data_IF_636695488173
#
_entry.id   IF_636695488173
#
_cell.length_a   1.000
_cell.length_b   1.000
_cell.length_c   1.000
_cell.angle_alpha   90.00
_cell.angle_beta   90.00
_cell.angle_gamma   90.00
#
_symmetry.space_group_name_H-M   'P 1'
#
loop_
_entity.id
_entity.type
_entity.pdbx_description
1 polymer ?
#
# COMPACT_ATOMS: atom_id res chain seq x y z
N UNK A 1 -46.09 -4.46 75.47
CA UNK A 1 -45.56 -5.65 74.65
C UNK A 1 -44.59 -4.90 73.30
N UNK A 2 -43.62 -5.60 73.19
CA UNK A 2 -43.09 -4.53 72.56
C UNK A 2 -41.84 -5.98 71.86
N UNK A 3 -42.48 -6.23 70.33
CA UNK A 3 -41.63 -7.31 69.75
C UNK A 3 -40.56 -6.63 69.21
N UNK A 4 -39.33 -7.39 69.38
CA UNK A 4 -37.77 -7.17 68.77
C UNK A 4 -38.01 -7.53 67.32
N UNK A 5 -38.24 -7.12 66.10
CA UNK A 5 -37.78 -7.54 65.22
C UNK A 5 -35.85 -7.94 64.96
N UNK A 6 -35.59 -8.73 64.15
CA UNK A 6 -34.32 -9.53 64.49
C UNK A 6 -34.14 -9.73 62.68
N UNK A 7 -33.39 -8.31 62.22
CA UNK A 7 -33.35 -8.65 60.96
C UNK A 7 -32.25 -9.40 60.92
N UNK A 8 -32.00 -10.36 60.17
CA UNK A 8 -30.90 -11.33 59.83
C UNK A 8 -30.33 -11.08 58.50
N UNK A 9 -29.03 -10.41 58.01
CA UNK A 9 -28.02 -10.15 57.27
C UNK A 9 -27.76 -11.48 56.55
N UNK A 10 -27.97 -11.78 55.56
CA UNK A 10 -27.20 -12.69 54.59
C UNK A 10 -26.15 -11.59 53.78
N UNK A 11 -25.09 -12.44 54.42
CA UNK A 11 -23.74 -11.73 53.67
C UNK A 11 -23.53 -13.04 52.41
N UNK A 12 -23.86 -12.27 51.36
CA UNK A 12 -23.64 -13.67 49.83
C UNK A 12 -21.99 -13.32 49.61
N UNK A 13 -21.42 -14.02 50.13
CA UNK A 13 -20.05 -14.52 49.48
C UNK A 13 -19.90 -14.42 48.40
N UNK A 14 -19.68 -13.46 47.21
CA UNK A 14 -19.35 -14.15 45.54
C UNK A 14 -18.35 -14.86 45.82
N UNK A 15 -17.82 -15.88 45.92
CA UNK A 15 -15.96 -16.15 45.03
C UNK A 15 -16.14 -15.47 43.58
N UNK A 16 -15.59 -14.86 43.38
CA UNK A 16 -14.99 -14.65 42.02
C UNK A 16 -13.61 -15.58 41.27
N UNK A 17 -14.02 -16.63 40.90
CA UNK A 17 -12.69 -17.71 40.42
C UNK A 17 -12.71 -16.81 39.18
N UNK A 18 -11.23 -15.81 39.57
CA UNK A 18 -10.49 -16.02 38.83
C UNK A 18 -9.38 -16.71 37.76
N UNK A 19 -10.77 -17.07 36.87
CA UNK A 19 -9.69 -17.86 35.88
C UNK A 19 -8.80 -17.21 35.14
N UNK A 20 -7.59 -17.37 35.55
CA UNK A 20 -6.50 -17.09 34.97
C UNK A 20 -6.44 -17.71 33.60
N UNK A 21 -6.66 -17.37 32.80
CA UNK A 21 -6.49 -17.73 31.48
C UNK A 21 -4.26 -17.62 31.70
N UNK A 22 -4.15 -18.58 31.61
CA UNK A 22 -2.57 -18.91 31.37
C UNK A 22 -2.51 -19.43 29.80
N UNK A 23 -2.38 -17.85 29.32
CA UNK A 23 -2.35 -18.02 27.74
C UNK A 23 -1.04 -18.60 27.17
N UNK A 24 -0.72 -19.74 26.89
CA UNK A 24 0.30 -20.14 26.77
C UNK A 24 1.65 -18.83 26.06
N UNK A 25 2.53 -18.71 26.27
CA UNK A 25 3.46 -18.22 25.90
C UNK A 25 3.83 -18.09 24.33
N UNK A 26 3.19 -17.07 23.52
CA UNK A 26 2.98 -16.92 22.52
C UNK A 26 3.98 -17.11 22.00
N UNK A 27 4.52 -18.41 21.11
CA UNK A 27 5.47 -18.59 20.57
C UNK A 27 5.65 -17.39 19.36
N UNK A 28 6.62 -16.44 19.85
CA UNK A 28 6.90 -15.53 19.74
C UNK A 28 7.26 -15.61 17.91
N UNK A 29 6.32 -15.79 17.11
CA UNK A 29 6.27 -15.74 15.49
C UNK A 29 7.09 -14.95 15.06
N UNK A 30 8.30 -15.24 14.56
CA UNK A 30 9.16 -14.45 14.09
C UNK A 30 8.49 -13.98 12.63
N UNK A 31 7.75 -13.20 12.68
CA UNK A 31 6.71 -12.45 11.49
C UNK A 31 7.26 -11.28 11.24
N UNK A 32 7.29 -10.55 10.25
CA UNK A 32 7.85 -9.31 10.11
C UNK A 32 6.35 -8.05 9.22
N UNK A 33 6.38 -6.77 10.37
CA UNK A 33 5.43 -5.91 9.57
C UNK A 33 5.72 -5.07 8.48
N UNK A 34 5.34 -5.22 7.24
CA UNK A 34 5.72 -4.44 6.44
C UNK A 34 4.44 -3.56 5.97
N UNK A 35 5.10 -2.36 5.82
CA UNK A 35 4.61 -1.13 5.41
C UNK A 35 4.48 -1.31 3.90
N UNK A 36 3.75 -1.56 3.52
CA UNK A 36 3.18 -1.88 1.85
C UNK A 36 2.45 -0.15 1.11
N UNK A 37 3.08 0.44 0.23
CA UNK A 37 2.26 1.19 -0.67
C UNK A 37 1.30 0.65 -1.32
N UNK A 38 0.25 1.45 -1.57
CA UNK A 38 -1.24 0.66 -1.90
C UNK A 38 -1.21 0.15 -3.49
N UNK A 39 -0.55 0.53 -4.42
CA UNK A 39 -0.35 0.55 -5.27
C UNK A 39 0.20 -1.03 -5.57
N UNK A 40 0.57 -1.68 -4.50
CA UNK A 40 1.67 -2.92 -4.61
C UNK A 40 0.86 -3.71 -4.60
N UNK A 41 0.07 -3.55 -3.62
CA UNK A 41 -1.21 -4.54 -2.64
C UNK A 41 -1.20 -5.84 -3.13
N UNK A 42 -1.84 -5.71 -4.51
CA UNK A 42 -2.42 -7.46 -4.47
C UNK A 42 -1.08 -8.09 -5.24
N UNK A 43 -0.15 -7.54 -6.35
CA UNK A 43 1.24 -8.02 -6.23
C UNK A 43 1.77 -8.83 -4.78
N UNK A 44 1.52 -7.72 -3.95
CA UNK A 44 2.51 -8.36 -2.77
C UNK A 44 1.83 -9.32 -2.14
N UNK A 45 0.28 -9.55 -2.44
CA UNK A 45 -0.53 -11.06 -1.63
C UNK A 45 0.76 -11.83 -2.46
N UNK A 46 0.83 -12.10 -3.71
CA UNK A 46 1.37 -13.20 -4.06
C UNK A 46 3.08 -13.22 -3.50
N UNK A 47 3.83 -12.33 -3.95
CA UNK A 47 4.85 -12.04 -3.52
C UNK A 47 4.92 -12.46 -1.64
N UNK A 48 4.11 -12.42 -0.90
CA UNK A 48 3.93 -12.81 0.62
C UNK A 48 3.65 -14.27 0.39
N UNK A 49 2.59 -14.55 -0.15
CA UNK A 49 2.50 -16.22 -0.22
C UNK A 49 3.89 -17.27 -0.71
N UNK A 50 4.35 -16.54 -1.55
CA UNK A 50 5.89 -17.24 -2.17
C UNK A 50 6.70 -17.63 -0.94
N UNK A 51 6.94 -16.37 -0.51
CA UNK A 51 7.57 -16.14 0.86
C UNK A 51 7.63 -16.63 1.71
N UNK A 52 6.35 -16.89 2.18
CA UNK A 52 6.17 -18.03 3.74
C UNK A 52 6.32 -19.35 3.35
N UNK A 53 5.75 -19.66 1.92
CA UNK A 53 5.82 -20.90 1.22
C UNK A 53 7.12 -21.26 1.49
N UNK A 54 8.15 -20.31 1.15
CA UNK A 54 9.84 -20.87 0.85
C UNK A 54 10.21 -20.70 1.89
N UNK A 55 9.86 -20.00 3.06
CA UNK A 55 10.89 -19.36 3.91
C UNK A 55 9.92 -20.15 5.68
N UNK A 56 8.75 -20.36 5.72
CA UNK A 56 8.50 -20.44 6.84
C UNK A 56 7.73 -19.21 7.23
N UNK A 57 8.43 -17.81 7.06
CA UNK A 57 8.27 -16.53 7.84
C UNK A 57 7.11 -16.18 7.98
N UNK A 58 6.08 -15.62 8.44
CA UNK A 58 5.02 -14.81 8.63
C UNK A 58 4.98 -13.40 7.99
N UNK A 59 4.38 -12.61 7.06
CA UNK A 59 4.37 -11.59 6.63
C UNK A 59 3.18 -10.79 7.41
N UNK A 60 2.82 -9.86 8.30
CA UNK A 60 2.19 -9.04 8.38
C UNK A 60 2.01 -7.72 7.88
N UNK A 61 1.34 -7.69 6.75
CA UNK A 61 1.05 -6.14 5.86
C UNK A 61 0.44 -5.38 5.91
N UNK A 62 0.88 -4.18 6.32
CA UNK A 62 0.14 -2.98 6.42
C UNK A 62 0.11 -2.33 5.26
N UNK A 63 -1.25 -1.75 4.74
CA UNK A 63 -1.60 -1.11 3.66
C UNK A 63 -1.68 0.46 3.26
N UNK A 64 -1.07 1.59 2.95
CA UNK A 64 -1.37 2.86 2.55
C UNK A 64 -0.96 3.65 1.58
N UNK A 65 0.04 5.02 2.13
CA UNK A 65 0.20 5.83 0.66
C UNK A 65 1.83 5.71 1.63
N UNK A 66 2.82 5.89 0.57
CA UNK A 66 3.91 6.13 1.07
C UNK A 66 4.26 7.44 2.23
N UNK A 67 3.62 8.48 1.86
CA UNK A 67 4.11 9.84 2.75
C UNK A 67 3.81 9.52 4.09
N UNK A 68 2.71 8.65 3.88
CA UNK A 68 2.00 8.32 5.51
C UNK A 68 2.81 7.40 5.91
N UNK A 69 2.78 6.60 5.92
CA UNK A 69 4.08 5.51 6.18
C UNK A 69 5.70 5.65 6.71
N UNK A 70 5.73 6.84 6.18
CA UNK A 70 6.97 7.73 6.06
C UNK A 70 6.91 8.72 7.51
N UNK A 71 5.77 9.28 7.69
CA UNK A 71 5.21 10.15 8.75
C UNK A 71 5.17 8.84 10.15
N UNK A 72 4.77 7.97 9.76
CA UNK A 72 4.52 7.39 10.76
C UNK A 72 5.83 6.36 11.28
N UNK A 73 6.52 6.09 10.05
CA UNK A 73 8.08 5.58 10.54
C UNK A 73 9.01 6.80 11.40
N UNK A 74 8.83 8.29 11.17
CA UNK A 74 9.24 8.61 12.03
C UNK A 74 8.56 9.09 13.21
N UNK A 75 7.50 8.67 13.55
CA UNK A 75 7.23 8.85 14.73
C UNK A 75 7.28 7.47 14.92
N UNK A 76 8.29 6.45 14.83
CA UNK A 76 8.79 5.35 15.57
C UNK A 76 7.43 4.26 15.39
N UNK A 77 6.52 3.95 14.26
CA UNK A 77 5.88 2.98 13.99
C UNK A 77 6.89 1.61 13.67
N UNK A 78 6.69 0.02 14.42
CA UNK A 78 7.32 -0.60 14.21
C UNK A 78 6.91 -2.03 13.55
N UNK A 79 7.74 -0.73 12.28
CA UNK A 79 7.97 -1.51 10.77
C UNK A 79 8.94 -2.06 10.59
N UNK A 80 9.18 -3.23 9.49
CA UNK A 80 10.17 -4.16 9.83
C UNK A 80 10.74 -3.49 7.98
N UNK A 81 10.10 -3.80 7.11
CA UNK A 81 10.41 -3.23 6.03
C UNK A 81 9.19 -2.44 5.37
N UNK A 82 9.88 -1.50 4.71
CA UNK A 82 8.98 -0.69 3.70
C UNK A 82 9.40 -0.65 2.28
N UNK A 83 8.52 -0.82 1.37
CA UNK A 83 7.98 -0.78 0.24
C UNK A 83 7.36 0.66 -0.19
N UNK A 84 7.87 0.95 -0.67
CA UNK A 84 7.31 2.40 -1.24
C UNK A 84 6.71 2.24 -2.48
N UNK A 85 5.90 3.46 -3.17
CA UNK A 85 5.77 3.67 -4.31
C UNK A 85 6.48 4.45 -5.02
N UNK A 86 7.77 5.08 -4.34
CA UNK A 86 8.92 5.66 -5.43
C UNK A 86 10.12 5.81 -4.41
N UNK A 87 11.38 5.75 -4.83
CA UNK A 87 12.87 6.15 -3.89
C UNK A 87 12.48 7.34 -2.78
N UNK A 88 11.69 8.54 -3.65
CA UNK A 88 12.12 9.80 -2.45
C UNK A 88 11.83 9.78 -0.70
N UNK A 89 10.26 8.50 -0.42
CA UNK A 89 10.37 8.56 1.12
C UNK A 89 11.34 7.72 1.18
N UNK A 90 12.14 6.47 0.72
CA UNK A 90 12.93 5.47 1.37
C UNK A 90 13.97 6.22 1.82
N UNK A 91 14.72 7.28 0.65
CA UNK A 91 15.79 8.26 0.73
C UNK A 91 16.13 8.84 1.68
N UNK A 92 14.29 9.81 2.11
CA UNK A 92 14.55 10.51 3.12
C UNK A 92 14.69 9.80 4.38
N UNK A 93 14.01 8.84 4.71
CA UNK A 93 14.16 7.85 5.53
C UNK A 93 15.64 7.40 5.90
N UNK A 94 16.30 7.20 5.19
CA UNK A 94 18.36 6.54 4.67
C UNK A 94 18.69 8.06 5.72
N UNK A 95 18.61 9.29 4.40
CA UNK A 95 19.32 10.55 5.24
C UNK A 95 19.23 10.54 6.44
N UNK A 96 17.62 10.93 7.14
CA UNK A 96 17.27 10.62 8.94
C UNK A 96 17.85 10.18 9.51
N UNK A 97 18.30 8.70 9.40
CA UNK A 97 18.79 7.58 10.07
C UNK A 97 17.59 7.00 10.46
N UNK A 98 16.65 6.18 9.85
CA UNK A 98 15.25 5.41 10.16
C UNK A 98 15.58 4.30 9.39
N UNK A 99 16.67 3.75 8.48
CA UNK A 99 16.95 2.76 7.70
C UNK A 99 18.16 1.91 8.48
N UNK A 100 18.03 0.71 7.98
CA UNK A 100 19.53 -0.35 8.37
C UNK A 100 20.24 -0.83 7.02
N UNK A 101 19.51 -0.67 5.71
CA UNK A 101 20.61 -0.50 4.18
C UNK A 101 20.23 0.72 3.55
N UNK A 102 20.35 0.62 2.41
CA UNK A 102 20.60 1.31 1.81
C UNK A 102 19.24 0.98 0.18
N UNK A 103 18.08 2.01 0.35
CA UNK A 103 17.06 1.77 -0.21
C UNK A 103 17.16 1.16 -1.91
N UNK A 104 16.64 0.09 -2.09
CA UNK A 104 16.80 -0.30 -3.75
C UNK A 104 15.71 -0.45 -4.37
N UNK A 105 15.96 -0.34 -5.71
CA UNK A 105 14.36 -0.26 -6.79
C UNK A 105 14.31 -1.55 -6.88
N UNK A 106 13.00 -1.69 -6.63
CA UNK A 106 12.18 -3.24 -6.78
C UNK A 106 11.63 -3.70 -8.14
N UNK A 107 11.28 -2.20 -8.69
CA UNK A 107 10.65 -1.84 -10.19
C UNK A 107 10.09 -0.69 -10.56
N UNK A 108 9.55 -0.90 -11.54
CA UNK A 108 8.74 0.52 -11.80
C UNK A 108 7.30 0.47 -12.49
N UNK A 109 6.82 1.45 -12.12
CA UNK A 109 5.42 1.90 -11.79
C UNK A 109 4.46 2.14 -13.38
N UNK A 110 3.51 2.39 -13.55
CA UNK A 110 3.03 2.69 -14.89
C UNK A 110 1.63 2.98 -14.39
N UNK A 111 1.19 4.20 -14.71
CA UNK A 111 -0.19 5.30 -14.71
C UNK A 111 -0.85 4.23 -15.49
N UNK A 112 -2.53 4.21 -15.11
CA UNK A 112 -3.26 4.04 -16.11
C UNK A 112 -4.55 4.75 -15.80
N UNK A 113 -5.88 5.10 -16.99
CA UNK A 113 -7.02 5.76 -16.55
C UNK A 113 -7.37 4.32 -16.20
N UNK A 114 -8.50 4.17 -15.49
CA UNK A 114 -9.70 3.38 -15.41
C UNK A 114 -11.09 3.85 -15.03
N UNK A 115 -11.66 2.63 -15.51
CA UNK A 115 -13.16 3.53 -15.70
C UNK A 115 -13.84 2.21 -14.95
N UNK A 116 -15.08 2.14 -15.01
CA UNK A 116 -16.24 1.53 -14.77
C UNK A 116 -17.68 1.98 -14.98
N UNK A 117 -17.73 3.21 -15.59
CA UNK A 117 -18.84 4.00 -15.55
C UNK A 117 -19.33 3.64 -17.70
N UNK A 118 -17.89 3.25 -18.11
CA UNK A 118 -18.48 3.02 -19.51
C UNK A 118 -18.01 4.66 -20.17
N UNK A 119 -17.40 5.41 -19.38
CA UNK A 119 -16.54 6.37 -20.35
C UNK A 119 -15.86 5.77 -21.56
N UNK A 120 -15.54 6.36 -22.25
CA UNK A 120 -14.69 6.32 -23.36
C UNK A 120 -13.54 7.05 -23.10
N UNK A 121 -12.13 6.08 -23.37
CA UNK A 121 -11.47 6.23 -22.89
C UNK A 121 -10.19 6.47 -24.05
N UNK A 122 -10.59 6.42 -25.05
CA UNK A 122 -10.21 6.89 -26.88
C UNK A 122 -8.99 7.47 -26.66
N UNK A 123 -9.34 8.68 -26.21
CA UNK A 123 -8.31 9.99 -26.02
C UNK A 123 -7.74 10.38 -24.88
N UNK A 124 -7.56 8.96 -24.11
CA UNK A 124 -6.69 9.10 -23.14
C UNK A 124 -6.76 10.50 -22.02
N UNK A 125 -6.10 11.19 -21.53
CA UNK A 125 -5.81 12.08 -20.45
C UNK A 125 -6.62 13.39 -21.17
N UNK A 126 -6.39 13.74 -22.14
CA UNK A 126 -7.27 14.96 -23.07
C UNK A 126 -8.86 14.69 -22.95
N UNK A 127 -8.96 13.23 -23.18
CA UNK A 127 -10.82 12.70 -23.28
C UNK A 127 -11.53 13.02 -22.05
N UNK A 128 -10.64 13.52 -20.58
CA UNK A 128 -11.21 13.19 -19.09
C UNK A 128 -11.30 15.10 -19.43
N UNK A 129 -11.49 15.89 -20.39
CA UNK A 129 -11.92 17.65 -19.83
C UNK A 129 -13.33 17.31 -20.53
N UNK A 130 -13.87 16.06 -21.18
CA UNK A 130 -15.29 15.83 -21.34
C UNK A 130 -16.29 16.36 -20.39
N UNK A 131 -17.56 16.85 -20.97
CA UNK A 131 -17.89 17.32 -19.88
C UNK A 131 -19.43 16.19 -19.19
N UNK A 132 -18.91 15.05 -20.07
CA UNK A 132 -19.34 13.70 -19.77
C UNK A 132 -18.91 12.77 -18.17
N UNK A 133 -17.60 13.55 -18.15
CA UNK A 133 -16.34 13.05 -16.81
C UNK A 133 -16.82 14.21 -16.04
N UNK A 134 -17.21 14.10 -14.61
CA UNK A 134 -17.71 14.61 -13.71
C UNK A 134 -16.65 14.48 -12.90
N UNK A 135 -16.45 13.24 -12.67
CA UNK A 135 -15.05 13.11 -11.34
C UNK A 135 -13.98 12.54 -11.54
N UNK A 136 -12.94 12.52 -11.38
CA UNK A 136 -11.93 11.89 -11.45
C UNK A 136 -11.10 11.79 -10.22
N UNK A 137 -11.30 10.29 -10.15
CA UNK A 137 -10.55 9.89 -8.79
C UNK A 137 -8.84 10.01 -8.52
N UNK A 138 -8.36 10.28 -8.41
CA UNK A 138 -6.77 10.16 -8.33
C UNK A 138 -6.16 10.28 -6.28
N UNK A 139 -5.17 9.69 -6.38
CA UNK A 139 -4.84 9.25 -4.78
C UNK A 139 -3.52 11.00 -4.29
N UNK A 140 -3.77 11.48 -3.33
CA UNK A 140 -3.23 12.89 -2.52
C UNK A 140 -2.20 12.94 -3.13
N UNK A 141 -1.80 14.05 -4.10
CA UNK A 141 -0.33 14.43 -4.35
C UNK A 141 0.52 14.08 -3.17
N UNK A 142 -0.17 14.86 -2.23
CA UNK A 142 1.06 15.21 -1.20
C UNK A 142 1.48 14.10 -0.46
N UNK A 143 1.03 13.02 -0.22
CA UNK A 143 1.21 11.78 0.29
C UNK A 143 1.31 10.33 -0.55
N UNK A 144 1.11 10.48 -1.81
CA UNK A 144 1.06 9.46 -2.67
C UNK A 144 1.56 10.03 -4.22
N UNK A 145 2.64 8.72 -4.65
CA UNK A 145 3.47 9.30 -5.70
C UNK A 145 2.54 8.77 -6.82
N UNK A 146 2.00 8.06 -7.16
CA UNK A 146 1.04 8.05 -8.02
C UNK A 146 0.20 9.06 -8.54
N UNK A 147 -0.45 9.58 -7.25
CA UNK A 147 -1.09 11.23 -7.24
C UNK A 147 -0.39 12.51 -7.69
N UNK A 148 0.90 12.39 -7.36
CA UNK A 148 1.79 13.42 -7.81
C UNK A 148 2.05 12.68 -9.41
N UNK A 149 2.11 11.65 -10.17
CA UNK A 149 2.47 11.30 -11.41
C UNK A 149 1.00 11.71 -12.17
N UNK A 150 0.01 11.69 -11.46
CA UNK A 150 -1.17 11.70 -11.89
C UNK A 150 -1.53 13.59 -12.70
N UNK A 151 -1.31 14.10 -11.68
CA UNK A 151 -1.07 15.50 -11.83
C UNK A 151 -0.09 16.37 -12.50
N UNK A 152 0.65 15.54 -12.93
CA UNK A 152 2.07 16.01 -14.01
C UNK A 152 1.35 15.42 -15.09
N UNK A 153 1.03 14.18 -15.43
CA UNK A 153 0.19 14.09 -16.45
C UNK A 153 -0.71 14.96 -16.70
N UNK A 154 -1.15 15.46 -16.12
CA UNK A 154 -2.30 16.63 -16.71
C UNK A 154 -1.73 18.16 -16.96
N UNK A 155 -0.73 18.20 -16.27
CA UNK A 155 0.00 19.17 -17.07
C UNK A 155 0.43 19.01 -17.71
N UNK A 156 1.41 18.17 -18.33
CA UNK A 156 2.09 17.63 -19.78
C UNK A 156 1.25 17.69 -20.44
N UNK A 157 -0.37 17.78 -20.74
CA UNK A 157 -1.28 17.37 -21.43
C UNK A 157 -1.82 19.33 -21.52
N UNK A 158 -1.45 19.65 -20.79
CA UNK A 158 -2.14 21.40 -20.45
C UNK A 158 -3.77 21.06 -20.14
N UNK A 159 -4.12 19.86 -19.68
CA UNK A 159 -5.27 19.84 -18.97
C UNK A 159 -5.93 20.27 -17.54
N UNK A 160 -4.83 20.23 -16.51
CA UNK A 160 -5.34 20.55 -15.29
C UNK A 160 -6.20 21.16 -15.14
N UNK A 161 -6.07 22.95 -15.40
CA UNK A 161 -7.17 23.62 -15.29
C UNK A 161 -8.59 23.40 -15.67
N UNK A 162 -8.65 22.89 -16.42
CA UNK A 162 -9.90 21.75 -16.70
C UNK A 162 -10.68 20.78 -16.07
N UNK A 163 -9.70 20.26 -15.69
CA UNK A 163 -9.72 19.12 -14.88
C UNK A 163 -9.73 19.05 -13.34
N UNK A 164 -9.18 20.14 -12.60
CA UNK A 164 -9.22 20.12 -11.51
C UNK A 164 -10.25 20.45 -10.79
N UNK A 165 -11.49 20.60 -11.46
CA UNK A 165 -12.47 20.76 -10.47
C UNK A 165 -13.05 19.84 -10.56
N UNK A 166 -12.47 18.02 -10.81
CA UNK A 166 -13.75 17.02 -11.26
C UNK A 166 -12.91 16.42 -10.14
N UNK A 167 -11.70 16.68 -9.51
CA UNK A 167 -10.83 15.88 -9.06
C UNK A 167 -11.28 15.21 -7.63
N UNK A 168 -11.13 14.08 -7.48
CA UNK A 168 -11.68 13.46 -5.87
C UNK A 168 -10.53 12.74 -5.39
N UNK A 169 -9.69 13.54 -4.21
CA UNK A 169 -8.62 12.74 -3.87
C UNK A 169 -8.80 11.48 -3.01
N UNK A 170 -8.40 10.54 -3.13
CA UNK A 170 -8.16 9.84 -2.56
C UNK A 170 -7.08 9.60 -1.29
N UNK A 171 -7.05 9.09 0.11
CA UNK A 171 -6.14 9.01 0.81
C UNK A 171 -4.16 8.44 0.04
N UNK A 172 -4.85 7.13 -0.63
CA UNK A 172 -3.85 6.55 -1.23
C UNK A 172 -4.74 5.82 -2.31
N UNK A 173 -3.95 5.07 -3.30
CA UNK A 173 -4.03 4.40 -4.60
C UNK A 173 -5.22 3.13 -4.09
N UNK A 174 -5.35 2.60 -2.68
CA UNK A 174 -6.18 1.63 -2.60
C UNK A 174 -7.97 2.60 -2.50
N UNK A 175 -7.90 3.94 -2.29
CA UNK A 175 -9.22 4.32 -1.71
C UNK A 175 -9.62 4.95 -3.14
N UNK A 176 -8.42 5.53 -3.87
CA UNK A 176 -8.61 5.80 -5.51
C UNK A 176 -9.36 4.67 -6.47
N UNK A 177 -8.94 3.25 -5.71
CA UNK A 177 -9.58 2.36 -6.32
C UNK A 177 -11.10 2.24 -6.33
N UNK A 178 -11.14 2.17 -4.92
CA UNK A 178 -12.87 2.16 -4.40
C UNK A 178 -13.29 3.23 -4.84
N UNK A 179 -13.48 4.27 -5.10
CA UNK A 179 -13.98 5.61 -5.96
C UNK A 179 -14.39 5.19 -7.11
N UNK A 180 -13.60 4.43 -8.34
CA UNK A 180 -13.94 3.52 -9.40
C UNK A 180 -14.86 2.40 -9.53
N UNK A 181 -14.17 1.66 -8.64
CA UNK A 181 -15.22 0.12 -8.12
C UNK A 181 -16.15 0.20 -7.44
N UNK A 182 -16.77 1.54 -6.64
CA UNK A 182 -18.11 1.94 -6.23
C UNK A 182 -19.03 2.85 -7.65
N UNK A 183 -18.74 2.93 -8.60
CA UNK A 183 -18.75 3.97 -9.36
C UNK A 183 -18.70 5.63 -8.37
N UNK A 184 -18.25 5.73 -7.57
CA UNK A 184 -18.22 7.10 -6.80
C UNK A 184 -17.07 8.37 -7.58
N UNK A 185 -16.57 8.03 -8.68
CA UNK A 185 -16.20 8.23 -9.80
C UNK A 185 -16.08 7.92 -11.10
N UNK A 186 -16.37 8.35 -11.94
CA UNK A 186 -16.52 8.37 -13.28
C UNK A 186 -15.17 7.59 -14.16
N UNK A 187 -14.10 8.09 -13.46
CA UNK A 187 -12.96 7.70 -13.39
C UNK A 187 -11.79 7.42 -12.88
N UNK A 188 -10.51 6.70 -12.77
CA UNK A 188 -9.63 6.98 -11.60
C UNK A 188 -8.38 6.96 -13.02
N UNK A 189 -7.22 7.58 -11.86
CA UNK A 189 -5.61 7.51 -11.98
C UNK A 189 -4.99 6.67 -11.20
N UNK A 190 -4.66 5.53 -11.80
CA UNK A 190 -4.04 4.38 -10.74
C UNK A 190 -2.82 3.75 -11.35
N UNK A 191 -2.56 2.62 -10.63
CA UNK A 191 -1.15 1.78 -11.14
C UNK A 191 -2.10 0.62 -12.11
N UNK A 192 -1.08 0.57 -12.69
CA UNK A 192 -1.00 -1.32 -13.84
C UNK A 192 -1.30 -1.79 -12.97
N UNK A 193 -0.64 -2.10 -12.45
CA UNK A 193 -0.43 -3.30 -11.15
C UNK A 193 -1.59 -3.86 -10.73
N UNK A 194 -3.08 -2.73 -10.21
CA UNK A 194 -4.75 -2.75 -10.03
C UNK A 194 -4.96 -3.63 -10.54
N UNK A 195 -5.06 -2.93 -11.93
CA UNK A 195 -6.12 -3.63 -13.20
C UNK A 195 -5.68 -5.13 -13.84
N UNK A 196 -4.22 -5.45 -13.39
CA UNK A 196 -3.73 -6.36 -13.64
C UNK A 196 -4.46 -7.65 -12.36
N UNK A 197 -4.39 -7.27 -11.85
CA UNK A 197 -4.46 -8.25 -10.70
C UNK A 197 -5.77 -9.17 -10.98
N UNK A 198 -5.84 -10.42 -10.20
CA UNK A 198 -6.92 -11.38 -10.98
C UNK A 198 -7.92 -10.90 -10.59
N UNK A 199 -7.85 -10.59 -9.74
CA UNK A 199 -9.73 -10.55 -8.68
C UNK A 199 -10.33 -8.90 -9.34
N UNK A 200 -9.29 -8.34 -10.29
CA UNK A 200 -9.63 -7.18 -10.38
C UNK A 200 -9.64 -6.75 -12.18
N UNK A 201 -8.93 -7.92 -13.27
CA UNK A 201 -8.97 -8.45 -14.60
C UNK A 201 -10.12 -8.68 -15.02
N UNK A 202 -10.85 -7.94 -16.16
CA UNK A 202 -11.98 -7.73 -16.59
C UNK A 202 -13.35 -6.88 -16.14
N UNK A 203 -12.46 -6.31 -14.99
CA UNK A 203 -13.58 -5.07 -14.50
C UNK A 203 -13.34 -3.77 -14.62
N UNK A 204 -13.91 -3.45 -15.75
CA UNK A 204 -14.14 -2.25 -16.83
C UNK A 204 -13.08 -1.78 -17.83
N UNK A 205 -12.69 -0.63 -17.60
CA UNK A 205 -12.15 -0.82 -19.30
C UNK A 205 -11.11 0.20 -18.37
N UNK A 206 -10.00 -0.34 -19.42
CA UNK A 206 -8.47 1.01 -19.12
C UNK A 206 -7.44 1.13 -20.08
N UNK A 207 -6.52 2.20 -20.00
CA UNK A 207 -5.73 2.49 -20.93
C UNK A 207 -4.49 3.24 -20.36
N UNK A 208 -3.35 2.52 -20.82
CA UNK A 208 -2.12 3.68 -19.97
C UNK A 208 -2.01 4.83 -20.78
N UNK A 209 -1.33 5.31 -19.55
CA UNK A 209 -0.98 6.96 -20.09
C UNK A 209 0.79 7.16 -20.22
N UNK A 210 0.87 7.65 -21.58
CA UNK A 210 2.36 7.62 -21.84
C UNK A 210 3.28 8.11 -21.39
N UNK A 211 3.91 6.90 -21.24
CA UNK A 211 5.10 7.69 -19.88
C UNK A 211 5.90 9.12 -19.91
N UNK A 212 5.88 9.50 -21.38
CA UNK A 212 6.77 10.60 -21.06
C UNK A 212 5.72 11.75 -20.49
N UNK A 213 4.39 11.67 -20.01
CA UNK A 213 4.15 12.33 -19.43
C UNK A 213 3.96 12.70 -17.98
N UNK A 214 4.66 11.94 -17.49
CA UNK A 214 4.87 12.08 -16.01
C UNK A 214 6.52 11.15 -15.55
N UNK A 215 6.92 11.58 -14.69
CA UNK A 215 8.33 10.97 -14.57
C UNK A 215 8.27 9.72 -13.83
N UNK A 216 9.71 9.02 -13.85
CA UNK A 216 9.95 7.60 -13.63
C UNK A 216 9.15 7.24 -12.30
N UNK A 217 8.21 6.16 -12.50
CA UNK A 217 7.97 6.00 -10.94
C UNK A 217 8.85 4.84 -10.18
N UNK A 218 10.15 5.11 -9.96
CA UNK A 218 11.01 4.09 -9.61
C UNK A 218 10.42 3.53 -8.13
N UNK A 219 10.19 2.58 -7.74
CA UNK A 219 9.58 2.06 -6.35
C UNK A 219 10.79 1.46 -5.63
N UNK A 220 10.46 2.01 -4.38
CA UNK A 220 11.82 1.57 -3.71
C UNK A 220 11.49 0.48 -2.29
N UNK A 221 12.12 -0.34 -1.91
CA UNK A 221 12.37 -0.87 -0.57
C UNK A 221 13.59 -0.98 0.29
N UNK A 222 12.98 -0.82 2.00
CA UNK A 222 14.05 -0.41 2.36
C UNK A 222 14.03 -1.37 3.84
N UNK A 223 15.11 -1.91 4.34
CA UNK A 223 14.84 -2.51 5.84
C UNK A 223 15.41 -1.31 7.20
N UNK A 224 13.64 -1.26 7.94
CA UNK A 224 14.15 -0.16 8.47
C UNK A 224 14.85 -0.77 10.04
N UNK A 225 15.06 0.09 10.87
CA UNK A 225 16.15 -0.02 12.44
C UNK A 225 15.22 -0.61 13.12
N UNK A 226 14.03 -0.51 13.04
CA UNK A 226 12.79 -1.16 13.97
C UNK A 226 13.11 -2.94 14.06
N UNK A 227 13.68 -3.17 12.94
CA UNK A 227 13.87 -5.04 12.12
C UNK A 227 14.91 -5.14 13.21
N UNK A 228 16.27 -4.51 13.00
CA UNK A 228 17.61 -4.85 13.66
C UNK A 228 16.87 -5.43 15.27
N UNK A 229 15.96 -4.83 16.07
CA UNK A 229 15.98 -5.57 17.36
C UNK A 229 15.40 -7.16 17.48
N UNK A 230 14.91 -7.67 16.61
CA UNK A 230 14.36 -9.10 16.73
C UNK A 230 14.47 -9.85 15.42
N UNK A 231 14.41 -9.21 14.12
CA UNK A 231 13.87 -9.49 12.71
C UNK A 231 14.98 -9.32 12.03
N UNK A 232 15.97 -8.75 12.51
CA UNK A 232 17.09 -8.50 11.30
C UNK A 232 17.33 -9.42 10.34
N UNK A 233 17.55 -10.98 10.60
CA UNK A 233 17.78 -11.86 9.52
C UNK A 233 16.66 -12.15 8.50
N UNK A 234 15.41 -12.11 9.21
CA UNK A 234 14.14 -12.35 8.25
C UNK A 234 13.79 -11.25 7.24
N UNK A 235 14.21 -10.17 7.87
CA UNK A 235 14.21 -8.81 7.28
C UNK A 235 15.02 -8.80 5.68
N UNK A 236 16.17 -9.06 5.80
CA UNK A 236 17.34 -9.65 5.09
C UNK A 236 16.71 -10.71 4.08
N UNK A 237 16.18 -11.12 4.49
CA UNK A 237 15.77 -13.08 3.87
C UNK A 237 14.68 -12.58 2.64
N UNK A 238 13.98 -11.49 3.27
CA UNK A 238 12.78 -10.85 2.41
C UNK A 238 13.03 -9.83 1.52
N UNK A 239 13.64 -8.91 1.94
CA UNK A 239 14.75 -7.99 1.22
C UNK A 239 15.28 -8.81 -0.10
N UNK A 240 15.96 -9.63 -0.31
CA UNK A 240 16.54 -10.46 -0.99
C UNK A 240 15.69 -11.16 -1.98
N UNK A 241 14.77 -11.95 -1.04
CA UNK A 241 13.83 -12.35 -1.86
C UNK A 241 12.97 -11.92 -3.00
N UNK A 242 12.62 -10.30 -3.14
CA UNK A 242 12.14 -9.43 -3.68
C UNK A 242 13.06 -8.96 -4.96
N UNK A 243 14.17 -9.58 -4.60
CA UNK A 243 15.03 -9.78 -6.22
C UNK A 243 15.55 -10.69 -7.02
N UNK A 244 14.56 -11.91 -5.57
CA UNK A 244 14.70 -13.30 -6.90
C UNK A 244 14.13 -13.55 -8.06
N UNK A 245 14.70 -14.14 -9.09
CA UNK A 245 13.94 -14.71 -10.17
C UNK A 245 12.15 -15.03 -9.78
N UNK A 246 11.72 -15.55 -8.70
CA UNK A 246 10.50 -15.93 -8.30
C UNK A 246 9.53 -14.53 -8.28
N UNK A 247 10.31 -13.95 -7.41
CA UNK A 247 9.49 -12.60 -7.03
C UNK A 247 9.57 -11.49 -8.28
N UNK A 248 10.54 -11.26 -9.43
CA UNK A 248 10.79 -10.90 -10.15
C UNK A 248 9.83 -11.08 -11.16
N UNK A 249 9.48 -12.75 -11.50
CA UNK A 249 8.21 -12.92 -12.94
C UNK A 249 7.13 -12.66 -11.86
N UNK A 250 6.85 -12.26 -10.64
CA UNK A 250 5.64 -12.03 -10.06
C UNK A 250 5.10 -10.24 -10.57
N UNK A 251 6.67 -9.36 -10.47
CA UNK A 251 6.22 -7.96 -10.61
C UNK A 251 6.15 -8.32 -11.96
N UNK A 252 6.82 -8.58 -13.02
CA UNK A 252 6.19 -8.85 -14.34
C UNK A 252 4.74 -9.06 -14.96
N UNK A 253 4.31 -10.01 -14.32
CA UNK A 253 2.96 -10.52 -14.48
C UNK A 253 2.09 -9.78 -14.10
N UNK A 254 2.15 -8.57 -13.22
CA UNK A 254 1.52 -7.24 -12.92
C UNK A 254 1.98 -6.10 -13.37
N UNK A 255 2.65 -5.81 -14.27
CA UNK A 255 2.96 -4.81 -15.01
C UNK A 255 3.64 -4.31 -14.95
N UNK A 256 4.71 -4.36 -13.72
CA UNK A 256 6.35 -3.81 -13.40
C UNK A 256 7.37 -3.66 -14.75
N UNK A 257 8.02 -3.04 -14.58
CA UNK A 257 9.49 -3.06 -15.76
C UNK A 257 10.48 -2.72 -14.54
N UNK A 258 11.56 -3.93 -14.60
CA UNK A 258 12.32 -4.50 -13.47
C UNK A 258 13.77 -3.19 -13.83
N UNK A 259 14.24 -3.08 -12.82
CA UNK A 259 15.25 -2.75 -13.15
C UNK A 259 16.31 -3.61 -13.82
N UNK A 260 16.97 -2.88 -14.85
CA UNK A 260 18.25 -4.11 -15.82
C UNK A 260 18.99 -4.44 -14.78
N UNK A 261 19.55 -5.96 -14.23
CA UNK A 261 20.23 -6.19 -13.69
C UNK A 261 21.78 -5.65 -14.17
N UNK A 262 22.57 -5.11 -13.43
CA UNK A 262 24.29 -4.81 -13.43
C UNK A 262 24.91 -6.05 -14.10
N UNK A 263 25.06 -5.77 -15.12
CA UNK A 263 26.20 -7.26 -15.81
C UNK A 263 27.22 -7.13 -14.49
N UNK A 264 27.64 -8.33 -14.52
CA UNK A 264 29.15 -8.42 -13.32
C UNK A 264 30.26 -8.07 -13.74
#
# INVERSE_FOLDING_TARGET
MKIKSIVLSFFLVIFFSVYAFAGDPATGGTGLTVAVAANVQYTFEEIKAAFEKNTGIVITPVTGSSGKFTAQIENGAPFDVFLSADMDYPQTLEKEGFTYNSPKVYGYGTLVIWTMTGVDLSRGIEGLTDSAVKKIAIATPKTAPYGRQAVNAFKHYNVYSQVQNKLVYGESIAQTNQFVTTKAADVGITAKSIVLAPNMKDQGKWVEINKEAYDTIAQGVVILKHAQKDHSEEAQKFFDFLFSNEAQGIFKKYGYELPVKAQP
#
